data_IF_959355875591
#
_entry.id   IF_959355875591
#
_cell.length_a   1.000
_cell.length_b   1.000
_cell.length_c   1.000
_cell.angle_alpha   90.00
_cell.angle_beta   90.00
_cell.angle_gamma   90.00
#
_symmetry.space_group_name_H-M   'P 1'
#
loop_
_entity.id
_entity.type
_entity.pdbx_description
1 polymer ?
#
# COMPACT_ATOMS: atom_id res chain seq x y z
N UNK A 1 14.22 -11.07 41.04
CA UNK A 1 14.18 -10.95 39.51
C UNK A 1 12.66 -10.20 39.19
N UNK A 2 12.78 -9.40 38.48
CA UNK A 2 11.65 -8.62 38.13
C UNK A 2 10.90 -9.63 36.78
N UNK A 3 9.87 -10.26 36.97
CA UNK A 3 8.76 -10.76 35.85
C UNK A 3 8.38 -9.53 34.66
N UNK A 4 9.52 -10.06 33.57
CA UNK A 4 9.61 -9.44 32.75
C UNK A 4 8.28 -9.66 31.65
N UNK A 5 7.24 -9.06 31.70
CA UNK A 5 6.05 -9.44 30.85
C UNK A 5 6.73 -9.56 29.42
N UNK A 6 6.03 -10.89 28.13
CA UNK A 6 6.83 -11.13 27.11
C UNK A 6 6.16 -9.73 26.29
N UNK A 7 7.33 -9.53 25.46
CA UNK A 7 7.14 -8.57 24.32
C UNK A 7 6.21 -9.07 23.07
N UNK A 8 5.18 -8.45 22.96
CA UNK A 8 4.16 -9.09 21.91
C UNK A 8 3.98 -8.01 20.61
N UNK A 9 3.54 -8.15 19.72
CA UNK A 9 3.65 -7.47 18.31
C UNK A 9 2.03 -7.22 18.47
N UNK A 10 1.44 -5.99 18.18
CA UNK A 10 -0.08 -5.47 17.49
C UNK A 10 -0.87 -6.65 17.51
N UNK A 11 -0.30 -7.85 17.04
CA UNK A 11 -0.73 -8.93 16.37
C UNK A 11 -1.10 -10.61 17.11
N UNK A 12 -0.38 -9.99 18.78
CA UNK A 12 -0.35 -10.84 20.26
C UNK A 12 0.71 -12.32 19.37
N UNK A 13 1.66 -11.48 18.20
CA UNK A 13 2.74 -12.84 18.37
C UNK A 13 3.81 -12.40 19.66
N UNK A 14 3.90 -13.27 19.83
CA UNK A 14 5.23 -13.65 20.70
C UNK A 14 6.77 -12.93 20.19
N UNK A 15 7.60 -11.63 20.51
CA UNK A 15 8.43 -11.74 20.05
C UNK A 15 9.97 -11.93 21.12
N UNK A 16 10.75 -12.93 20.92
CA UNK A 16 11.53 -13.68 21.92
C UNK A 16 12.81 -13.00 21.88
N UNK A 17 13.56 -12.59 22.86
CA UNK A 17 14.60 -11.45 22.78
C UNK A 17 16.03 -12.06 22.16
N UNK A 18 15.87 -13.14 21.61
CA UNK A 18 16.84 -13.82 20.54
C UNK A 18 16.41 -14.82 19.34
N UNK A 19 16.80 -14.63 18.23
CA UNK A 19 16.23 -15.75 17.67
C UNK A 19 17.57 -16.48 17.16
N UNK A 20 17.30 -17.63 16.95
CA UNK A 20 18.56 -18.25 16.57
C UNK A 20 18.28 -19.33 15.33
N UNK A 21 19.44 -20.46 14.91
CA UNK A 21 19.00 -21.31 14.07
C UNK A 21 17.81 -22.33 14.82
N UNK A 22 18.06 -22.70 15.72
CA UNK A 22 16.99 -23.23 16.50
C UNK A 22 15.47 -22.65 16.41
N UNK A 23 15.67 -21.45 16.35
CA UNK A 23 13.89 -20.56 16.19
C UNK A 23 13.17 -20.55 14.87
N UNK A 24 13.84 -21.45 13.65
CA UNK A 24 13.31 -21.97 12.62
C UNK A 24 13.63 -23.20 11.97
N UNK A 25 13.99 -24.25 12.77
CA UNK A 25 14.38 -25.07 12.81
C UNK A 25 12.87 -26.12 12.43
N UNK A 26 11.85 -26.00 12.71
CA UNK A 26 10.79 -26.46 12.07
C UNK A 26 10.26 -25.85 11.03
N UNK A 27 10.71 -24.87 10.25
CA UNK A 27 10.60 -24.15 8.74
C UNK A 27 11.04 -25.26 7.80
N UNK A 28 10.66 -26.01 6.43
CA UNK A 28 11.00 -26.26 5.17
C UNK A 28 11.58 -25.16 4.29
N UNK A 29 12.68 -24.89 4.08
CA UNK A 29 13.08 -23.90 3.19
C UNK A 29 12.90 -23.95 1.63
N UNK A 30 12.62 -25.04 1.52
CA UNK A 30 12.34 -25.94 0.04
C UNK A 30 10.16 -25.23 -0.17
N UNK A 31 9.73 -25.54 0.87
CA UNK A 31 7.94 -25.65 0.80
C UNK A 31 7.59 -24.38 1.06
N UNK A 32 8.69 -23.75 2.44
CA UNK A 32 7.78 -22.52 3.00
C UNK A 32 8.37 -21.24 2.75
N UNK A 33 9.59 -21.21 1.96
CA UNK A 33 10.66 -19.95 1.53
C UNK A 33 10.34 -20.38 0.10
N UNK A 34 10.98 -21.11 -0.36
CA UNK A 34 11.46 -21.33 -2.10
C UNK A 34 12.28 -20.57 -2.62
N UNK A 35 12.10 -20.13 -4.06
CA UNK A 35 12.94 -19.22 -4.90
C UNK A 35 11.52 -17.78 -5.68
N UNK A 36 12.44 -17.08 -5.97
CA UNK A 36 11.49 -16.22 -6.70
C UNK A 36 10.86 -16.37 -7.88
N UNK A 37 9.55 -15.98 -7.92
CA UNK A 37 8.98 -16.18 -9.20
C UNK A 37 8.38 -18.00 -9.22
N UNK A 38 8.53 -18.46 -8.29
CA UNK A 38 7.60 -19.87 -7.91
C UNK A 38 6.89 -19.95 -6.56
N UNK A 39 5.53 -20.96 -6.38
CA UNK A 39 5.23 -21.04 -5.32
C UNK A 39 6.10 -20.97 -4.37
N UNK A 40 6.37 -21.16 -2.66
CA UNK A 40 4.95 -20.71 -2.66
C UNK A 40 4.89 -19.12 -2.52
N UNK A 41 5.86 -17.89 -3.37
CA UNK A 41 6.21 -16.63 -3.55
C UNK A 41 6.62 -16.06 -2.61
N UNK A 42 6.91 -16.56 -1.28
CA UNK A 42 7.50 -16.21 -0.56
C UNK A 42 8.57 -14.81 -0.51
N UNK A 43 9.70 -15.28 -1.49
CA UNK A 43 10.56 -14.46 -1.82
C UNK A 43 10.29 -13.29 -3.23
N UNK A 44 9.17 -13.53 -3.09
CA UNK A 44 8.25 -12.63 -4.30
C UNK A 44 7.52 -13.22 -5.64
N UNK A 45 6.78 -12.45 -6.19
CA UNK A 45 5.95 -12.94 -7.52
C UNK A 45 6.42 -12.69 -8.99
N UNK A 46 8.16 -12.31 -8.91
CA UNK A 46 8.41 -12.06 -10.13
C UNK A 46 10.19 -13.09 -10.10
N UNK A 47 10.83 -13.78 -10.59
CA UNK A 47 12.19 -14.41 -10.73
C UNK A 47 13.22 -13.03 -10.66
N UNK A 48 13.37 -11.56 -11.00
CA UNK A 48 14.33 -11.45 -11.14
C UNK A 48 13.43 -10.07 -10.00
N UNK A 49 12.13 -9.55 -9.77
CA UNK A 49 12.23 -8.48 -8.59
C UNK A 49 12.51 -7.25 -9.39
N UNK A 50 13.29 -6.13 -8.12
CA UNK A 50 13.31 -4.99 -8.51
C UNK A 50 14.68 -5.33 -9.10
N UNK A 51 15.47 -5.78 -9.53
CA UNK A 51 16.87 -6.03 -10.44
C UNK A 51 15.92 -6.00 -12.12
N UNK A 52 14.86 -6.05 -11.97
CA UNK A 52 14.42 -5.78 -13.75
C UNK A 52 13.66 -4.81 -13.82
N UNK A 53 12.35 -4.67 -13.01
CA UNK A 53 11.07 -3.62 -12.41
C UNK A 53 11.36 -3.22 -11.60
N UNK A 54 11.33 -1.89 -11.21
CA UNK A 54 11.11 -0.85 -9.66
C UNK A 54 9.72 -1.55 -9.90
N UNK A 55 9.06 -1.16 -8.43
CA UNK A 55 7.84 -1.06 -7.95
C UNK A 55 7.36 0.22 -8.27
N UNK A 56 5.81 0.23 -9.08
CA UNK A 56 5.40 1.46 -9.24
C UNK A 56 5.43 2.24 -8.49
N UNK A 57 6.17 3.89 -8.10
CA UNK A 57 5.85 5.10 -7.92
C UNK A 57 4.49 5.06 -7.75
N UNK A 58 3.35 5.29 -6.96
CA UNK A 58 1.89 6.12 -7.61
C UNK A 58 1.58 6.79 -6.18
N UNK A 59 1.32 8.16 -6.47
CA UNK A 59 0.62 8.76 -5.08
C UNK A 59 -0.29 8.84 -5.75
N UNK A 60 -1.25 8.86 -4.32
CA UNK A 60 -2.82 8.49 -4.29
C UNK A 60 -3.14 10.19 -4.42
N UNK A 61 -3.99 10.74 -5.29
CA UNK A 61 -3.79 12.11 -5.64
C UNK A 61 -5.38 12.59 -6.11
N UNK A 62 -6.21 13.17 -5.86
CA UNK A 62 -7.16 14.24 -6.49
C UNK A 62 -7.39 15.67 -5.27
N UNK A 63 -8.11 16.02 -5.94
CA UNK A 63 -8.76 17.38 -5.31
C UNK A 63 -9.31 18.85 -6.08
N UNK A 64 -10.54 19.28 -5.80
CA UNK A 64 -11.50 20.36 -6.68
C UNK A 64 -11.69 19.60 -7.65
N UNK A 65 -11.50 20.32 -9.12
CA UNK A 65 -11.85 19.84 -10.04
C UNK A 65 -11.20 18.88 -11.21
N UNK A 66 -11.63 18.25 -12.03
CA UNK A 66 -10.75 17.48 -12.85
C UNK A 66 -9.76 18.15 -13.23
N UNK A 67 -9.74 19.66 -14.07
CA UNK A 67 -8.33 20.47 -14.15
C UNK A 67 -7.68 20.28 -13.51
N UNK A 68 -7.65 20.66 -11.83
CA UNK A 68 -7.16 20.86 -10.70
C UNK A 68 -5.80 19.64 -10.96
N UNK A 69 -6.79 18.66 -10.56
CA UNK A 69 -6.43 16.92 -10.51
C UNK A 69 -5.09 16.27 -11.95
N UNK A 70 -5.64 16.95 -12.72
CA UNK A 70 -4.96 16.34 -14.34
C UNK A 70 -3.53 17.70 -14.21
N UNK A 71 -3.53 18.81 -13.96
CA UNK A 71 -2.11 19.56 -13.46
C UNK A 71 -1.72 18.85 -12.31
N UNK A 72 -2.13 18.41 -11.06
CA UNK A 72 -1.52 17.81 -9.86
C UNK A 72 -0.58 16.17 -10.73
N UNK A 73 -1.54 15.88 -11.12
CA UNK A 73 -1.03 14.45 -11.89
C UNK A 73 0.53 14.59 -13.09
N UNK A 74 0.20 15.34 -13.79
CA UNK A 74 1.27 16.27 -14.73
C UNK A 74 2.40 16.25 -14.27
N UNK A 75 2.41 17.36 -12.93
CA UNK A 75 3.51 17.82 -12.08
C UNK A 75 4.09 16.31 -11.25
N UNK A 76 3.08 15.63 -10.53
CA UNK A 76 3.87 14.30 -10.54
C UNK A 76 4.50 13.24 -11.38
N UNK A 77 3.91 13.19 -12.11
CA UNK A 77 4.65 12.50 -13.80
C UNK A 77 6.24 12.97 -14.16
N UNK A 78 6.15 14.39 -14.12
CA UNK A 78 7.58 15.06 -14.63
C UNK A 78 8.00 14.92 -13.31
N UNK A 79 7.92 14.85 -12.13
CA UNK A 79 8.36 14.46 -10.45
C UNK A 79 8.91 13.24 -10.59
N UNK A 80 8.53 12.23 -11.44
CA UNK A 80 9.73 10.95 -11.55
C UNK A 80 7.97 9.87 -10.75
N UNK A 81 6.84 10.39 -11.09
CA UNK A 81 5.91 9.56 -10.80
C UNK A 81 5.48 8.48 -11.71
N UNK A 82 5.40 6.71 -11.18
CA UNK A 82 5.47 6.12 -12.72
C UNK A 82 4.23 5.23 -13.22
N UNK A 83 2.90 5.50 -12.09
CA UNK A 83 1.66 5.33 -12.27
C UNK A 83 0.53 6.34 -11.82
N UNK A 84 -0.49 6.74 -12.13
CA UNK A 84 -1.81 7.01 -11.26
C UNK A 84 -2.70 6.88 -10.47
N UNK A 85 -2.56 7.27 -9.82
CA UNK A 85 -3.93 6.91 -8.90
C UNK A 85 -4.92 8.36 -7.84
N UNK A 86 -6.29 7.83 -8.58
CA UNK A 86 -7.43 9.39 -8.62
C UNK A 86 -8.04 9.19 -6.92
N UNK A 87 -7.63 9.57 -6.36
CA UNK A 87 -9.05 9.95 -5.24
C UNK A 87 -10.26 10.69 -5.75
N UNK A 88 -11.22 10.33 -5.61
CA UNK A 88 -12.74 11.23 -5.59
C UNK A 88 -12.98 11.75 -4.72
N UNK A 89 -13.97 12.46 -4.68
CA UNK A 89 -14.49 13.48 -3.54
C UNK A 89 -15.80 12.11 -2.82
N UNK A 90 -16.56 12.69 -2.20
CA UNK A 90 -17.28 12.04 -1.22
C UNK A 90 -18.32 11.90 -1.74
N UNK A 91 -19.22 13.11 -2.70
CA UNK A 91 -20.29 13.08 -3.62
C UNK A 91 -19.99 11.66 -4.69
N UNK A 92 -19.29 11.53 -5.28
CA UNK A 92 -18.57 11.24 -6.41
C UNK A 92 -18.65 9.39 -6.09
N UNK A 93 -18.06 9.08 -4.61
CA UNK A 93 -17.63 7.67 -4.44
C UNK A 93 -18.98 7.36 -3.54
N UNK A 94 -19.86 7.97 -3.22
CA UNK A 94 -21.58 7.62 -2.59
C UNK A 94 -22.60 8.26 -4.09
N UNK A 95 -22.20 7.92 -5.41
CA UNK A 95 -23.11 8.27 -6.83
C UNK A 95 -23.95 9.49 -6.73
N UNK A 96 -23.56 10.49 -6.20
CA UNK A 96 -24.52 11.49 -6.05
C UNK A 96 -23.73 12.46 -7.59
N UNK A 97 -24.48 13.36 -8.21
CA UNK A 97 -24.14 14.26 -8.42
C UNK A 97 -23.65 15.66 -7.82
N UNK A 98 -22.67 16.14 -8.48
CA UNK A 98 -22.42 17.82 -7.49
C UNK A 98 -23.44 19.12 -7.37
N UNK A 99 -24.82 18.73 -8.08
CA UNK A 99 -25.78 19.55 -7.92
C UNK A 99 -26.85 18.57 -6.61
N UNK A 100 -26.26 18.00 -6.56
CA UNK A 100 -27.36 16.91 -5.79
C UNK A 100 -27.30 17.94 -4.07
N UNK A 101 -28.63 17.47 -3.31
CA UNK A 101 -28.80 18.60 -2.48
C UNK A 101 -28.01 18.19 -0.81
N UNK A 102 -27.64 16.95 -1.11
CA UNK A 102 -26.37 15.98 0.01
C UNK A 102 -25.25 15.94 -0.57
N UNK A 103 -24.85 16.39 -1.58
CA UNK A 103 -23.29 17.01 -2.37
C UNK A 103 -23.01 18.42 -1.44
N UNK A 104 -24.03 18.85 -1.28
CA UNK A 104 -23.40 20.32 -0.60
C UNK A 104 -22.33 20.13 0.51
N UNK A 105 -21.38 20.88 -0.12
CA UNK A 105 -20.00 21.32 0.78
C UNK A 105 -19.16 19.80 1.07
N UNK A 106 -19.01 18.75 0.04
CA UNK A 106 -18.13 17.68 -0.10
C UNK A 106 -18.19 17.95 -1.67
N UNK A 107 -18.29 18.43 -2.00
CA UNK A 107 -17.81 18.28 -3.95
C UNK A 107 -16.32 18.70 -3.75
N UNK A 108 -15.60 18.19 -4.16
CA UNK A 108 -14.56 18.35 -4.44
C UNK A 108 -13.49 18.43 -3.07
N UNK A 109 -13.88 18.40 -2.29
CA UNK A 109 -13.00 18.54 -1.15
C UNK A 109 -11.91 17.42 -0.39
N UNK A 110 -12.48 16.17 -0.92
CA UNK A 110 -11.30 15.41 -0.54
C UNK A 110 -11.05 14.83 -1.29
N UNK A 111 -10.92 14.64 -2.88
CA UNK A 111 -11.11 14.30 -4.42
C UNK A 111 -11.22 15.20 -5.09
N UNK A 112 -11.38 14.80 -6.17
CA UNK A 112 -11.83 15.45 -7.82
C UNK A 112 -13.37 15.37 -7.38
N UNK A 113 -13.83 16.19 -7.95
CA UNK A 113 -15.00 16.70 -8.75
C UNK A 113 -15.86 16.21 -9.93
#
# INVERSE_FOLDING_TARGET
MSDSQPRLTDSGIVVEPLYTQESISALDPKTDIGLPGGAPYTRGIYPTMHRDRLWTMRQYAGFGSAADTNQRFKFLLEAGQTGLSCAFDLPTQMGYDSDHPRAQGEVGKVGVA
#
